data_IF_736110518285
#
_entry.id   IF_736110518285
#
_cell.length_a   1.000
_cell.length_b   1.000
_cell.length_c   1.000
_cell.angle_alpha   90.00
_cell.angle_beta   90.00
_cell.angle_gamma   90.00
#
_symmetry.space_group_name_H-M   'P 1'
#
loop_
_entity.id
_entity.type
_entity.pdbx_description
1 polymer ?
#
# COMPACT_ATOMS: atom_id res chain seq x y z
N UNK A 1 19.30 17.38 4.94
CA UNK A 1 18.60 16.34 5.31
C UNK A 1 18.34 16.56 6.96
N UNK A 2 17.33 16.09 7.00
CA UNK A 2 16.71 16.05 8.79
C UNK A 2 16.83 14.75 9.21
N UNK A 3 16.98 14.23 10.30
CA UNK A 3 17.22 13.19 11.33
C UNK A 3 16.38 13.27 12.54
N UNK A 4 15.36 11.92 12.85
CA UNK A 4 14.59 12.69 13.93
C UNK A 4 13.55 11.71 14.40
N UNK A 5 12.99 11.54 15.56
CA UNK A 5 12.61 10.09 15.65
C UNK A 5 10.91 10.48 15.59
N UNK A 6 10.41 11.38 15.32
CA UNK A 6 9.12 11.87 15.73
C UNK A 6 8.64 12.76 14.62
N UNK A 7 9.00 12.50 13.08
CA UNK A 7 8.56 13.07 11.92
C UNK A 7 8.17 11.59 11.21
N UNK A 8 7.05 11.58 10.10
CA UNK A 8 6.73 10.33 9.03
C UNK A 8 8.34 10.73 8.22
N UNK A 9 8.91 9.57 8.00
CA UNK A 9 9.94 9.48 6.75
C UNK A 9 9.79 10.20 5.50
N UNK A 10 10.09 10.70 5.10
CA UNK A 10 10.83 11.07 3.70
C UNK A 10 11.90 10.88 3.39
N UNK A 11 12.38 11.04 2.11
CA UNK A 11 13.79 11.10 1.25
C UNK A 11 14.85 12.52 2.04
N UNK A 12 14.60 13.47 2.27
CA UNK A 12 14.97 14.41 3.38
C UNK A 12 14.93 14.34 4.70
N UNK A 13 13.87 13.93 5.17
CA UNK A 13 13.36 13.58 6.32
C UNK A 13 13.68 11.92 6.50
N UNK A 14 14.70 11.34 7.40
CA UNK A 14 15.03 10.48 7.68
C UNK A 14 14.72 10.01 9.41
N UNK A 15 14.37 8.96 9.33
CA UNK A 15 14.04 8.81 11.00
C UNK A 15 15.23 7.32 11.51
N UNK A 16 15.27 7.39 12.59
CA UNK A 16 16.15 6.48 13.75
C UNK A 16 15.55 5.24 13.78
N UNK A 17 15.38 3.94 13.20
CA UNK A 17 15.40 2.52 13.62
C UNK A 17 16.31 1.72 14.13
N UNK A 18 16.22 1.15 14.59
CA UNK A 18 16.83 -0.15 15.19
C UNK A 18 18.05 -0.89 14.27
N UNK A 19 17.77 -0.61 13.06
CA UNK A 19 18.34 -1.29 12.12
C UNK A 19 19.41 -0.42 11.37
N UNK A 20 19.30 1.18 11.53
CA UNK A 20 19.46 2.36 11.18
C UNK A 20 18.63 3.19 10.58
N UNK A 21 19.10 3.96 9.65
CA UNK A 21 18.00 5.25 9.36
C UNK A 21 17.13 4.65 8.24
N UNK A 22 15.91 5.17 8.55
CA UNK A 22 14.47 5.18 7.22
C UNK A 22 14.51 5.79 6.70
N UNK A 23 14.03 5.83 5.35
CA UNK A 23 13.37 6.30 4.32
C UNK A 23 12.33 6.15 3.68
N UNK A 24 11.27 6.77 2.98
CA UNK A 24 9.98 6.16 2.56
C UNK A 24 10.02 7.29 1.07
N UNK A 25 9.77 6.51 -0.07
CA UNK A 25 10.12 6.92 -1.28
C UNK A 25 8.32 7.05 -1.98
N UNK A 26 7.95 8.15 -2.38
CA UNK A 26 6.52 8.55 -2.67
C UNK A 26 6.49 8.06 -4.46
N UNK A 27 5.71 7.43 -4.58
CA UNK A 27 5.07 6.57 -6.00
C UNK A 27 3.61 7.02 -6.32
N UNK A 28 3.21 8.32 -6.50
CA UNK A 28 2.11 8.57 -7.30
C UNK A 28 1.77 7.21 -8.00
N UNK A 29 0.07 6.82 -7.21
CA UNK A 29 -0.63 5.43 -7.96
C UNK A 29 -0.07 4.94 -7.84
N UNK A 30 1.36 4.43 -7.08
CA UNK A 30 2.57 3.67 -7.28
C UNK A 30 2.96 3.06 -8.66
N UNK A 31 2.91 4.11 -9.96
CA UNK A 31 3.32 3.87 -10.89
C UNK A 31 5.04 4.30 -10.80
N UNK A 32 5.69 3.72 -11.12
CA UNK A 32 7.02 3.91 -11.50
C UNK A 32 7.20 3.32 -12.86
N UNK A 33 8.76 4.23 -13.41
CA UNK A 33 9.04 3.85 -15.00
C UNK A 33 10.28 2.72 -14.55
N UNK A 34 10.24 2.06 -15.47
CA UNK A 34 11.61 1.03 -15.58
C UNK A 34 13.42 1.37 -14.61
N UNK A 35 13.49 2.56 -15.39
CA UNK A 35 14.70 3.25 -14.99
C UNK A 35 14.45 3.89 -13.43
N UNK A 36 13.85 4.04 -12.79
CA UNK A 36 12.89 4.77 -11.28
C UNK A 36 13.52 2.92 -10.60
N UNK A 37 12.61 2.10 -11.18
CA UNK A 37 13.03 1.02 -10.81
C UNK A 37 14.77 0.78 -10.33
N UNK A 38 15.13 0.96 -11.59
CA UNK A 38 17.25 0.27 -11.36
C UNK A 38 17.47 1.09 -10.97
N UNK A 39 17.60 2.50 -10.66
CA UNK A 39 17.75 3.46 -9.50
C UNK A 39 17.83 2.95 -8.09
N UNK A 40 16.29 2.64 -7.88
CA UNK A 40 16.11 2.04 -6.53
C UNK A 40 17.24 0.95 -5.93
N UNK A 41 17.32 0.23 -7.23
CA UNK A 41 17.98 -1.37 -6.90
C UNK A 41 19.34 -1.39 -6.50
N UNK A 42 19.69 -0.11 -7.45
CA UNK A 42 21.49 0.48 -7.36
C UNK A 42 22.15 1.33 -5.86
N UNK A 43 20.67 2.32 -5.64
CA UNK A 43 20.74 2.44 -4.33
C UNK A 43 20.49 1.96 -3.17
N UNK A 44 19.79 0.94 -2.78
CA UNK A 44 19.44 -0.03 -2.01
C UNK A 44 20.94 -1.08 -1.99
N UNK A 45 21.03 -1.44 -2.80
CA UNK A 45 22.71 -2.62 -3.04
C UNK A 45 23.90 -1.71 -1.95
N UNK A 46 23.83 -0.10 -2.35
CA UNK A 46 25.14 0.75 -2.44
C UNK A 46 24.88 1.46 -1.44
N UNK A 47 23.76 1.82 -0.43
CA UNK A 47 23.42 2.74 0.71
C UNK A 47 22.05 2.23 1.55
N UNK A 48 21.76 0.91 1.44
CA UNK A 48 20.97 0.48 2.45
C UNK A 48 20.90 -0.99 2.51
N UNK A 49 20.49 -1.93 3.60
CA UNK A 49 20.56 -3.10 3.74
C UNK A 49 20.11 -3.82 2.90
N UNK A 50 20.28 -3.87 1.06
CA UNK A 50 20.23 -4.43 -0.20
C UNK A 50 18.51 -4.54 -0.19
N UNK A 51 18.10 -4.06 0.43
CA UNK A 51 16.31 -4.92 0.39
C UNK A 51 15.71 -3.28 0.09
N UNK A 52 14.57 -3.65 -0.68
CA UNK A 52 13.22 -2.48 -1.49
C UNK A 52 11.95 -2.77 -0.47
N UNK A 53 11.43 -2.05 0.24
CA UNK A 53 9.89 -2.45 0.62
C UNK A 53 9.03 -2.11 -0.17
N UNK A 54 7.75 -2.78 -0.32
CA UNK A 54 6.75 -2.10 -0.77
C UNK A 54 5.81 -1.93 0.58
N UNK A 55 5.56 -0.70 0.82
CA UNK A 55 4.18 -0.49 1.72
C UNK A 55 2.71 -0.66 1.22
N UNK A 56 1.65 -1.02 1.89
CA UNK A 56 0.60 -0.64 1.77
C UNK A 56 -0.28 0.30 1.12
N UNK A 57 0.46 1.50 0.91
CA UNK A 57 0.13 3.08 0.26
C UNK A 57 0.80 3.02 -1.46
N UNK A 58 1.56 1.62 -1.75
CA UNK A 58 1.98 1.84 -3.45
C UNK A 58 3.26 2.69 -3.23
N UNK A 59 4.06 3.19 -2.43
CA UNK A 59 5.05 3.51 -1.89
C UNK A 59 6.66 2.65 -1.53
N UNK A 60 7.36 2.92 -1.82
CA UNK A 60 8.68 2.08 -1.28
C UNK A 60 9.47 2.58 -0.48
N UNK A 61 9.87 1.61 0.33
CA UNK A 61 10.76 2.11 1.78
C UNK A 61 12.33 1.58 1.89
N UNK A 62 13.29 1.97 2.44
CA UNK A 62 14.51 1.58 2.65
C UNK A 62 14.91 1.61 3.61
N UNK A 63 15.70 0.69 4.22
CA UNK A 63 16.16 0.58 5.71
C UNK A 63 17.72 -0.26 5.89
N UNK A 64 18.67 0.33 7.23
CA UNK A 64 19.40 -0.01 7.48
C UNK A 64 20.27 0.93 6.96
N UNK A 65 19.86 2.04 6.22
CA UNK A 65 20.89 2.79 5.66
C UNK A 65 21.77 4.06 6.79
N UNK A 66 23.22 3.84 6.88
CA UNK A 66 24.36 4.79 7.39
C UNK A 66 23.95 6.06 7.42
N UNK A 67 24.15 6.81 8.40
CA UNK A 67 24.18 8.42 8.27
C UNK A 67 25.28 8.81 7.19
N UNK A 68 26.10 8.63 6.84
CA UNK A 68 27.17 9.00 6.08
C UNK A 68 27.02 8.52 5.04
N UNK A 69 25.50 7.63 4.32
CA UNK A 69 25.51 7.03 3.45
C UNK A 69 24.16 7.97 2.33
N UNK A 70 23.29 8.55 3.90
CA UNK A 70 22.17 9.13 3.63
C UNK A 70 22.30 10.40 2.84
N UNK A 71 23.04 11.40 2.27
CA UNK A 71 23.07 12.40 1.75
C UNK A 71 23.29 11.51 0.40
N UNK A 72 23.84 10.69 0.05
CA UNK A 72 23.99 10.15 -1.29
C UNK A 72 22.74 9.61 -2.00
N UNK A 73 22.25 8.65 -0.87
CA UNK A 73 20.56 8.14 -1.05
C UNK A 73 20.34 9.18 -1.39
N UNK A 74 19.73 10.20 -0.49
CA UNK A 74 18.99 11.44 -1.22
C UNK A 74 19.01 11.90 -2.45
N UNK A 75 20.22 12.09 -3.04
CA UNK A 75 21.06 12.79 -3.79
C UNK A 75 20.40 11.61 -5.26
N UNK A 76 20.47 10.79 -4.85
CA UNK A 76 20.36 9.50 -6.39
C UNK A 76 19.10 9.54 -6.67
N UNK A 77 18.00 9.33 -5.35
CA UNK A 77 16.79 9.53 -5.59
C UNK A 77 16.13 10.89 -6.22
N UNK A 78 17.00 11.79 -5.71
CA UNK A 78 16.26 13.14 -6.57
C UNK A 78 16.84 12.95 -7.94
N UNK A 79 18.24 12.62 -8.14
CA UNK A 79 18.02 12.43 -9.47
C UNK A 79 18.08 11.33 -10.53
N UNK A 80 16.70 10.56 -9.87
CA UNK A 80 16.14 9.52 -10.45
C UNK A 80 14.47 10.13 -10.36
N UNK A 81 14.32 11.45 -9.94
CA UNK A 81 12.83 11.82 -9.63
C UNK A 81 11.96 11.59 -8.83
N UNK A 82 12.61 10.99 -7.87
CA UNK A 82 11.70 10.54 -7.21
C UNK A 82 11.24 11.78 -5.43
N UNK A 83 11.90 13.10 -5.64
CA UNK A 83 11.66 14.17 -4.70
C UNK A 83 11.06 14.72 -5.81
N UNK A 84 9.34 15.20 -4.95
CA UNK A 84 9.00 16.16 -5.69
C UNK A 84 8.81 17.44 -5.20
N UNK A 85 9.58 18.31 -4.45
CA UNK A 85 9.86 19.57 -3.70
C UNK A 85 10.78 19.28 -2.78
N UNK A 86 11.57 19.67 -1.89
CA UNK A 86 11.91 19.90 -0.72
C UNK A 86 11.12 20.51 0.49
N UNK A 87 9.78 20.56 0.03
CA UNK A 87 8.69 21.60 1.25
C UNK A 87 7.19 20.36 1.02
N UNK A 88 7.67 19.16 0.04
CA UNK A 88 6.52 18.53 -0.25
C UNK A 88 6.88 16.74 0.12
N UNK A 89 8.49 16.56 0.47
CA UNK A 89 8.96 15.36 0.94
C UNK A 89 7.84 14.45 1.55
N UNK A 90 7.24 15.34 2.63
CA UNK A 90 6.28 14.22 3.42
C UNK A 90 4.65 14.28 3.21
N UNK A 91 4.50 14.74 1.82
CA UNK A 91 3.09 14.76 1.45
C UNK A 91 2.78 13.34 1.12
N UNK A 92 1.93 12.73 1.61
CA UNK A 92 1.37 11.47 1.33
C UNK A 92 1.51 10.87 -0.17
N UNK A 93 1.29 9.63 -0.56
CA UNK A 93 0.79 9.02 -1.70
C UNK A 93 -0.36 9.48 -2.16
N UNK A 94 -0.56 9.53 -3.84
CA UNK A 94 -2.30 9.60 -4.14
C UNK A 94 -2.22 7.78 -4.26
N UNK A 95 -3.22 7.35 -3.80
CA UNK A 95 -3.23 5.81 -4.17
C UNK A 95 -4.60 5.43 -4.78
N UNK A 96 -4.15 4.72 -5.87
CA UNK A 96 -5.52 4.38 -6.57
C UNK A 96 -5.43 2.65 -7.00
N UNK A 97 -6.60 2.29 -8.02
CA UNK A 97 -6.15 0.36 -8.11
C UNK A 97 -5.00 0.90 -9.06
N UNK A 98 -4.35 -0.39 -8.64
CA UNK A 98 -2.89 -0.85 -9.15
C UNK A 98 -3.16 -1.13 -10.30
N UNK A 99 -4.51 -1.87 -10.85
CA UNK A 99 -4.79 -1.91 -12.47
C UNK A 99 -5.36 -1.01 -13.36
N UNK A 100 -5.56 -0.07 -12.56
CA UNK A 100 -5.92 1.13 -13.60
C UNK A 100 -5.42 1.26 -15.12
N UNK A 101 -6.07 1.43 -15.89
CA UNK A 101 -5.97 1.42 -17.27
C UNK A 101 -5.00 0.24 -17.83
N UNK A 102 -5.35 -1.30 -16.96
CA UNK A 102 -4.87 -2.38 -17.34
C UNK A 102 -5.61 -3.39 -17.22
N UNK A 103 -6.78 -3.50 -16.36
CA UNK A 103 -7.94 -4.49 -15.37
C UNK A 103 -9.17 -4.15 -16.67
N UNK A 104 -9.27 -5.43 -16.50
CA UNK A 104 -10.95 -5.54 -17.44
C UNK A 104 -11.75 -5.23 -16.45
N UNK A 105 -11.67 -5.19 -15.27
CA UNK A 105 -12.96 -4.75 -14.38
C UNK A 105 -13.13 -3.36 -13.36
N UNK A 106 -12.34 -2.32 -14.47
CA UNK A 106 -12.39 -0.75 -13.82
C UNK A 106 -13.57 -0.45 -15.13
N UNK A 107 -13.85 1.15 -14.36
CA UNK A 107 -15.15 2.11 -14.82
C UNK A 107 -14.56 2.39 -15.39
N UNK A 108 -13.46 3.17 -14.95
CA UNK A 108 -12.25 4.47 -15.84
C UNK A 108 -11.16 3.91 -15.39
N UNK A 109 -10.71 4.94 -15.80
CA UNK A 109 -9.14 5.05 -16.05
C UNK A 109 -8.70 6.27 -14.59
N UNK A 110 -8.39 5.66 -13.88
CA UNK A 110 -7.50 6.64 -12.65
C UNK A 110 -6.66 7.68 -12.59
N UNK A 111 -5.49 6.78 -13.66
CA UNK A 111 -4.40 7.45 -13.21
C UNK A 111 -4.19 9.28 -13.85
N UNK A 112 -5.01 9.57 -14.81
CA UNK A 112 -5.11 11.18 -15.17
C UNK A 112 -5.18 11.78 -13.80
N UNK A 113 -6.09 11.62 -12.85
CA UNK A 113 -6.89 12.30 -12.04
C UNK A 113 -5.71 11.92 -11.05
N UNK A 114 -4.85 11.02 -10.69
CA UNK A 114 -3.51 10.77 -10.12
C UNK A 114 -2.40 11.61 -10.19
N UNK A 115 -2.59 11.59 -11.48
CA UNK A 115 -1.43 12.48 -11.99
C UNK A 115 -1.55 14.04 -11.77
N UNK A 116 -2.74 14.19 -12.19
CA UNK A 116 -2.69 15.81 -12.13
C UNK A 116 -2.98 16.21 -10.64
N UNK A 117 -4.14 15.65 -9.36
CA UNK A 117 -3.86 15.85 -8.29
C UNK A 117 -2.19 15.85 -7.67
N UNK A 118 -1.37 15.13 -7.89
CA UNK A 118 -0.06 14.91 -7.61
C UNK A 118 0.61 16.26 -8.09
N UNK A 119 0.30 16.30 -9.43
CA UNK A 119 1.08 17.73 -9.85
C UNK A 119 0.90 19.03 -9.22
N UNK A 120 -0.92 18.94 -9.12
CA UNK A 120 -1.22 20.32 -8.21
C UNK A 120 -0.82 20.39 -6.76
N UNK A 121 -1.04 19.51 -5.99
CA UNK A 121 -0.72 19.16 -4.64
C UNK A 121 0.93 19.84 -4.50
N UNK A 122 2.18 19.29 -5.22
CA UNK A 122 3.50 19.40 -5.48
C UNK A 122 3.68 20.90 -5.81
N UNK A 123 2.90 21.70 -6.50
CA UNK A 123 3.04 23.03 -6.83
C UNK A 123 2.16 23.93 -5.75
N UNK A 124 1.31 23.79 -4.75
CA UNK A 124 0.72 24.28 -4.17
C UNK A 124 1.24 24.17 -2.74
N UNK A 125 1.83 25.65 -2.46
CA UNK A 125 2.91 26.01 -0.99
C UNK A 125 1.69 25.59 0.43
N UNK A 126 0.33 25.53 -0.31
CA UNK A 126 -0.14 25.34 1.04
C UNK A 126 -0.95 23.98 1.40
N UNK A 127 -0.74 23.54 0.31
CA UNK A 127 -0.71 21.73 0.70
C UNK A 127 0.67 21.28 1.03
N UNK A 128 1.94 21.99 1.12
CA UNK A 128 2.69 21.43 2.18
C UNK A 128 2.94 21.62 3.88
N UNK A 129 1.80 21.80 3.86
CA UNK A 129 0.79 22.00 5.67
C UNK A 129 0.23 21.04 5.40
N UNK A 130 -0.05 19.97 4.61
CA UNK A 130 -0.96 18.88 4.87
C UNK A 130 -0.08 17.85 6.24
N UNK A 131 -0.49 17.33 7.20
CA UNK A 131 0.04 16.50 7.84
C UNK A 131 0.48 15.25 7.05
N UNK A 132 2.20 15.09 7.72
CA UNK A 132 2.40 13.83 7.04
C UNK A 132 1.60 12.11 7.16
N UNK A 133 0.20 12.50 7.54
CA UNK A 133 -0.40 10.99 7.35
C UNK A 133 -1.72 11.54 6.80
N UNK A 134 -2.08 12.49 6.07
CA UNK A 134 -3.20 13.00 5.49
C UNK A 134 -3.06 12.25 4.31
N UNK A 135 -4.28 11.77 3.65
CA UNK A 135 -4.16 10.67 2.55
C UNK A 135 -5.05 10.71 1.27
N UNK A 136 -4.87 10.64 0.25
CA UNK A 136 -5.74 10.77 -0.59
C UNK A 136 -5.91 9.28 -1.25
N UNK A 137 -6.76 8.79 -1.58
CA UNK A 137 -7.34 7.94 -2.67
C UNK A 137 -8.40 7.98 -4.00
N UNK A 138 -8.67 7.28 -5.56
CA UNK A 138 -9.33 7.59 -6.35
C UNK A 138 -9.41 6.03 -6.35
N UNK A 139 -10.08 5.50 -6.36
CA UNK A 139 -10.67 4.22 -6.16
C UNK A 139 -11.74 4.15 -8.08
N UNK A 140 -11.07 3.58 -8.90
CA UNK A 140 -11.86 3.62 -10.38
C UNK A 140 -12.60 2.07 -10.58
N UNK A 141 -12.87 1.80 -9.49
CA UNK A 141 -13.69 0.05 -9.65
C UNK A 141 -13.07 -0.70 -9.82
N UNK A 142 -13.37 -1.90 -10.33
CA UNK A 142 -13.14 -3.09 -9.89
C UNK A 142 -13.14 -3.73 -8.83
N UNK A 143 -12.32 -5.12 -8.70
CA UNK A 143 -12.42 -5.47 -7.54
C UNK A 143 -11.20 -6.13 -6.71
N UNK A 144 -10.12 -5.07 -6.96
CA UNK A 144 -8.40 -5.46 -6.20
C UNK A 144 -8.39 -4.48 -4.90
N UNK A 145 -8.70 -3.08 -5.30
CA UNK A 145 -8.43 -1.86 -4.53
C UNK A 145 -9.84 -1.57 -3.03
N UNK A 146 -9.39 -1.61 -2.50
CA UNK A 146 -10.36 -0.87 -1.46
C UNK A 146 -9.94 0.12 -0.83
N UNK A 147 -9.67 0.96 -0.49
CA UNK A 147 -9.29 2.20 0.30
C UNK A 147 -10.25 3.52 0.61
N UNK A 148 -11.27 3.31 1.40
CA UNK A 148 -12.46 4.16 1.85
C UNK A 148 -11.70 4.77 3.08
N UNK A 149 -10.70 4.03 3.98
CA UNK A 149 -10.09 4.42 4.89
C UNK A 149 -9.26 5.46 4.72
N UNK A 150 -8.97 6.33 3.80
CA UNK A 150 -8.05 7.38 3.55
C UNK A 150 -8.74 8.53 3.66
N UNK A 151 -7.88 9.56 4.17
CA UNK A 151 -8.36 11.09 4.21
C UNK A 151 -9.11 11.68 3.43
N UNK A 152 -9.10 11.31 2.05
CA UNK A 152 -10.23 11.63 1.56
C UNK A 152 -9.85 10.65 0.09
N UNK A 153 -11.11 10.25 -0.19
CA UNK A 153 -11.15 9.78 -1.22
C UNK A 153 -12.06 9.83 -2.35
N UNK A 154 -12.31 9.29 -3.26
CA UNK A 154 -13.05 9.45 -4.50
C UNK A 154 -13.80 7.85 -5.05
N UNK A 155 -14.60 7.67 -5.67
CA UNK A 155 -14.94 6.33 -5.73
C UNK A 155 -16.15 6.41 -7.00
N UNK A 156 -15.68 5.94 -8.24
CA UNK A 156 -16.47 5.87 -9.21
C UNK A 156 -17.84 4.97 -8.46
N UNK A 157 -18.60 5.46 -9.37
CA UNK A 157 -19.62 4.55 -9.22
C UNK A 157 -20.45 4.96 -10.42
N UNK A 158 -21.55 4.01 -11.08
CA UNK A 158 -22.42 4.26 -12.13
C UNK A 158 -23.79 4.82 -11.91
N UNK A 159 -24.21 5.83 -12.43
CA UNK A 159 -25.63 6.68 -12.23
C UNK A 159 -26.26 6.94 -13.46
N UNK A 160 -27.67 5.86 -13.90
CA UNK A 160 -28.24 6.38 -14.89
C UNK A 160 -27.30 6.52 -16.64
N UNK A 161 -26.76 5.64 -16.46
CA UNK A 161 -25.02 5.46 -18.00
C UNK A 161 -24.30 6.29 -17.62
N UNK A 162 -24.32 7.32 -16.67
CA UNK A 162 -23.05 7.80 -16.24
C UNK A 162 -22.59 7.91 -15.06
N UNK A 163 -21.18 8.38 -15.03
CA UNK A 163 -20.58 7.68 -14.25
C UNK A 163 -19.83 9.47 -12.94
N UNK A 164 -19.82 9.47 -11.86
CA UNK A 164 -19.46 10.19 -10.91
C UNK A 164 -18.70 9.67 -10.01
N UNK A 165 -18.03 10.36 -9.00
CA UNK A 165 -17.69 9.92 -8.16
C UNK A 165 -18.35 10.21 -6.92
N UNK A 166 -18.40 9.17 -5.92
CA UNK A 166 -18.73 9.49 -4.36
C UNK A 166 -17.74 9.89 -3.33
N UNK A 167 -17.84 11.01 -2.82
CA UNK A 167 -16.72 11.44 -1.49
C UNK A 167 -16.39 10.87 -0.62
N UNK A 168 -15.80 10.46 -0.12
CA UNK A 168 -15.79 9.77 0.25
C UNK A 168 -14.89 10.19 1.87
N UNK A 169 -15.11 10.33 2.89
CA UNK A 169 -14.49 11.92 3.65
C UNK A 169 -14.06 11.02 5.15
N UNK A 170 -13.02 10.44 5.34
CA UNK A 170 -12.11 9.72 6.80
C UNK A 170 -13.08 8.38 6.92
N UNK A 171 -13.35 7.52 5.64
CA UNK A 171 -13.82 6.31 6.33
C UNK A 171 -15.44 6.31 5.47
N UNK A 172 -15.99 7.29 5.65
CA UNK A 172 -17.62 7.94 5.38
C UNK A 172 -17.54 8.20 4.19
N UNK A 173 -18.84 7.69 3.65
CA UNK A 173 -19.39 7.54 2.49
C UNK A 173 -20.22 9.80 2.18
N UNK A 174 -20.27 10.31 2.01
CA UNK A 174 -20.48 11.70 2.31
C UNK A 174 -22.08 12.15 2.50
N UNK A 175 -22.52 10.75 0.95
CA UNK A 175 -24.23 11.05 0.31
C UNK A 175 -24.06 12.28 -0.53
N UNK A 176 -22.83 12.45 -1.14
CA UNK A 176 -22.63 13.33 -2.43
C UNK A 176 -21.53 12.64 -3.46
N UNK A 177 -21.84 12.97 -4.80
CA UNK A 177 -20.90 12.87 -5.76
C UNK A 177 -20.54 13.65 -6.39
N UNK A 178 -19.03 13.95 -6.86
CA UNK A 178 -18.91 15.05 -7.84
C UNK A 178 -18.05 14.21 -9.23
N UNK A 179 -18.67 15.12 -9.95
CA UNK A 179 -18.81 14.96 -11.98
C UNK A 179 -17.01 15.03 -11.70
N UNK A 180 -17.34 13.90 -12.98
CA UNK A 180 -15.75 13.27 -13.41
C UNK A 180 -14.96 14.66 -13.96
N UNK A 181 -15.32 15.72 -14.33
CA UNK A 181 -14.25 16.96 -14.29
C UNK A 181 -13.79 18.00 -13.37
N UNK A 182 -14.79 17.77 -12.00
CA UNK A 182 -14.69 18.38 -11.06
C UNK A 182 -13.85 17.38 -9.64
N UNK A 183 -13.63 16.44 -10.02
CA UNK A 183 -12.87 15.33 -8.76
C UNK A 183 -11.83 15.93 -8.18
N UNK A 184 -10.60 16.72 -9.41
CA UNK A 184 -9.00 17.11 -8.91
C UNK A 184 -9.49 18.30 -7.97
N UNK A 185 -10.32 19.39 -8.30
CA UNK A 185 -10.63 20.82 -8.11
C UNK A 185 -11.43 20.03 -6.27
N UNK A 186 -12.58 19.03 -6.76
CA UNK A 186 -12.69 18.76 -4.76
C UNK A 186 -12.20 18.46 -4.35
N UNK A 187 -11.24 17.57 -4.74
CA UNK A 187 -10.31 17.02 -3.61
C UNK A 187 -9.36 17.63 -3.00
N UNK A 188 -8.89 19.04 -3.52
CA UNK A 188 -7.79 19.96 -3.40
C UNK A 188 -8.33 20.97 -2.47
N UNK A 189 -9.72 21.50 -2.60
CA UNK A 189 -10.69 21.73 -2.18
C UNK A 189 -10.88 21.55 -0.49
N UNK A 190 -11.19 20.52 -0.73
CA UNK A 190 -11.52 19.89 0.19
C UNK A 190 -10.24 19.42 1.26
N UNK A 191 -9.35 19.18 0.88
CA UNK A 191 -7.90 19.41 1.68
C UNK A 191 -7.71 20.39 2.22
N UNK A 192 -7.77 21.73 1.33
CA UNK A 192 -7.63 23.15 1.80
C UNK A 192 -8.57 23.42 3.41
N UNK A 193 -9.90 22.59 2.71
CA UNK A 193 -11.09 23.15 3.72
C UNK A 193 -10.48 22.58 5.62
N UNK A 194 -9.96 20.95 5.29
CA UNK A 194 -9.12 20.24 5.85
C UNK A 194 -8.62 20.95 7.07
N UNK A 195 -7.60 21.64 6.70
CA UNK A 195 -6.34 22.55 7.05
C UNK A 195 -7.13 23.97 8.16
N UNK A 196 -7.95 24.32 7.29
CA UNK A 196 -9.03 25.60 7.72
C UNK A 196 -9.24 25.04 9.05
N UNK A 197 -10.54 23.98 8.65
CA UNK A 197 -11.24 23.66 10.41
C UNK A 197 -10.44 23.00 10.97
N UNK A 198 -8.70 22.42 10.79
CA UNK A 198 -8.14 22.14 11.96
C UNK A 198 -7.92 23.33 12.68
N UNK A 199 -7.34 24.42 12.13
CA UNK A 199 -7.32 25.69 12.88
C UNK A 199 -8.46 25.90 13.85
N UNK A 200 -9.47 26.26 13.27
CA UNK A 200 -10.95 26.55 13.23
C UNK A 200 -11.16 25.64 14.87
N UNK A 201 -11.57 24.73 14.77
CA UNK A 201 -12.16 23.58 15.66
C UNK A 201 -10.78 22.74 16.52
N UNK A 202 -9.18 23.52 16.31
CA UNK A 202 -8.37 22.90 16.80
C UNK A 202 -8.24 21.57 17.01
N UNK A 203 -8.59 21.25 16.10
CA UNK A 203 -8.65 19.66 16.06
C UNK A 203 -7.20 18.96 14.70
N UNK A 204 -6.92 17.90 14.99
CA UNK A 204 -5.84 17.69 13.79
C UNK A 204 -6.60 17.36 12.47
N UNK A 205 -5.92 18.21 11.20
CA UNK A 205 -6.28 17.99 10.10
C UNK A 205 -5.97 16.34 9.30
N UNK A 206 -7.24 15.89 10.23
CA UNK A 206 -7.42 14.41 9.49
C UNK A 206 -8.55 14.02 9.05
N UNK A 207 -9.50 13.81 8.12
CA UNK A 207 -10.76 14.04 7.38
C UNK A 207 -11.33 12.59 8.48
N UNK A 208 -11.02 11.75 8.93
CA UNK A 208 -11.18 10.54 9.99
C UNK A 208 -11.88 11.43 11.42
N UNK A 209 -11.21 12.08 11.79
CA UNK A 209 -11.40 13.18 12.95
C UNK A 209 -12.31 14.44 12.70
N UNK A 210 -12.23 14.83 11.94
CA UNK A 210 -13.25 15.95 11.46
C UNK A 210 -14.77 14.93 10.93
N UNK A 211 -14.75 13.67 9.89
CA UNK A 211 -16.04 13.27 9.88
C UNK A 211 -16.66 12.98 11.51
N UNK A 212 -15.91 12.63 12.15
CA UNK A 212 -16.40 12.11 13.82
C UNK A 212 -17.13 13.17 14.45
N UNK A 213 -16.73 14.21 13.87
CA UNK A 213 -17.76 15.49 14.37
C UNK A 213 -18.18 16.24 13.12
N UNK A 214 -19.72 16.33 13.47
CA UNK A 214 -21.05 16.82 12.43
C UNK A 214 -20.66 18.33 12.11
N UNK A 215 -20.64 18.76 13.25
CA UNK A 215 -20.40 20.78 12.84
C UNK A 215 -19.10 20.65 11.59
N UNK A 216 -18.08 20.04 12.30
CA UNK A 216 -16.94 20.47 11.29
C UNK A 216 -17.15 19.39 10.01
N UNK A 217 -17.72 18.08 9.93
CA UNK A 217 -18.01 18.25 8.53
C UNK A 217 -19.09 18.48 8.19
N UNK A 218 -20.20 19.01 8.15
CA UNK A 218 -21.61 19.52 7.86
C UNK A 218 -20.40 21.17 7.36
N UNK A 219 -19.24 21.79 8.03
CA UNK A 219 -19.13 22.71 7.51
C UNK A 219 -17.93 22.31 6.28
N UNK A 220 -17.40 21.28 6.26
CA UNK A 220 -16.46 20.68 4.71
C UNK A 220 -17.91 20.31 3.60
N UNK A 221 -18.85 19.75 4.42
CA UNK A 221 -19.27 19.97 3.50
C UNK A 221 -20.40 21.10 2.56
N UNK A 222 -20.33 22.15 3.65
CA UNK A 222 -21.12 23.37 2.95
C UNK A 222 -20.20 24.03 2.28
N UNK A 223 -19.01 24.27 2.46
CA UNK A 223 -17.82 24.71 1.71
C UNK A 223 -17.86 24.04 0.12
N UNK A 224 -18.09 22.61 0.59
CA UNK A 224 -18.18 22.09 -1.00
C UNK A 224 -19.07 21.66 -2.05
N UNK A 225 -20.21 22.54 -1.60
CA UNK A 225 -21.65 22.56 -1.72
C UNK A 225 -21.64 22.39 -3.59
N UNK A 226 -20.58 23.71 -3.80
CA UNK A 226 -20.55 23.81 -5.64
C UNK A 226 -19.92 22.75 -6.36
N UNK A 227 -19.57 22.04 -5.77
CA UNK A 227 -19.16 20.64 -6.15
C UNK A 227 -20.51 19.48 -6.40
N UNK A 228 -21.19 19.45 -5.40
CA UNK A 228 -21.91 18.30 -4.66
C UNK A 228 -22.92 17.91 -5.77
N UNK A 229 -23.07 16.46 -5.89
CA UNK A 229 -24.53 16.47 -6.73
C UNK A 229 -25.21 14.87 -6.08
N UNK A 230 -26.39 14.92 -5.83
CA UNK A 230 -27.03 14.35 -4.96
C UNK A 230 -26.13 12.66 -5.84
N UNK A 231 -26.03 11.37 -4.70
CA UNK A 231 -25.44 10.34 -5.06
C UNK A 231 -26.34 9.27 -4.41
N UNK A 232 -26.67 8.07 -4.67
CA UNK A 232 -27.42 7.41 -4.09
C UNK A 232 -25.79 6.74 -3.91
N UNK A 233 -25.83 6.39 -2.21
CA UNK A 233 -25.36 4.93 -1.73
C UNK A 233 -25.34 4.11 -1.99
N UNK A 234 -24.58 3.56 -3.09
CA UNK A 234 -24.60 1.96 -3.26
C UNK A 234 -22.99 1.28 -3.22
N UNK A 235 -23.29 0.29 -2.01
CA UNK A 235 -21.56 -0.10 -1.20
C UNK A 235 -22.00 -1.92 -1.49
N UNK A 236 -21.95 -2.00 -2.91
CA UNK A 236 -22.31 -3.38 -2.94
C UNK A 236 -21.19 -4.68 -3.65
N UNK A 237 -20.05 -3.46 -3.84
CA UNK A 237 -18.72 -4.20 -4.80
C UNK A 237 -18.71 -4.80 -3.50
N UNK A 238 -18.42 -6.44 -4.04
CA UNK A 238 -17.16 -7.07 -3.55
C UNK A 238 -15.75 -7.15 -3.80
N UNK A 239 -14.97 -7.21 -3.00
CA UNK A 239 -13.46 -6.66 -3.09
C UNK A 239 -12.71 -8.44 -2.91
N UNK A 240 -12.21 -8.30 -4.15
CA UNK A 240 -11.16 -9.59 -3.58
C UNK A 240 -10.27 -9.40 -2.51
N UNK A 241 -10.27 -10.24 -1.48
CA UNK A 241 -9.70 -9.76 -0.16
C UNK A 241 -7.77 -10.52 -0.25
N UNK A 242 -7.33 -11.00 -1.32
CA UNK A 242 -6.21 -11.52 -1.84
C UNK A 242 -5.93 -11.27 -2.67
N UNK A 243 -3.81 -11.30 -2.68
CA UNK A 243 -3.24 -10.68 -3.11
C UNK A 243 -3.47 -11.46 -4.98
N UNK A 244 -3.73 -10.69 -5.80
CA UNK A 244 -3.68 -11.21 -7.35
C UNK A 244 -1.92 -11.72 -7.47
N UNK A 245 -1.72 -13.29 -6.98
CA UNK A 245 -0.54 -13.81 -7.95
C UNK A 245 -0.65 -14.40 -9.26
N UNK A 246 -0.02 -14.00 -10.08
CA UNK A 246 -0.11 -14.56 -11.31
C UNK A 246 0.00 -14.21 -12.74
N UNK A 247 -0.62 -14.59 -13.72
CA UNK A 247 -1.37 -13.99 -14.95
C UNK A 247 -2.30 -13.64 -14.73
N UNK A 248 -2.34 -12.27 -15.18
CA UNK A 248 -4.14 -11.98 -15.57
C UNK A 248 -4.10 -11.10 -17.22
N UNK A 249 -5.18 -11.56 -17.40
CA UNK A 249 -5.55 -11.22 -18.81
C UNK A 249 -5.51 -9.52 -18.66
N UNK A 250 -5.12 -8.62 -19.85
CA UNK A 250 -5.37 -6.80 -20.03
C UNK A 250 -6.38 -7.21 -20.98
N UNK A 251 -7.03 -5.39 -20.96
CA UNK A 251 -7.98 -4.91 -22.24
C UNK A 251 -7.57 -5.12 -23.34
N UNK A 252 -6.22 -4.93 -23.62
CA UNK A 252 -5.52 -5.04 -24.62
C UNK A 252 -5.14 -6.69 -25.18
N UNK A 253 -5.94 -7.12 -26.02
CA UNK A 253 -5.52 -8.03 -26.88
C UNK A 253 -3.82 -8.66 -27.44
N UNK A 254 -3.76 -10.06 -27.02
CA UNK A 254 -2.57 -10.14 -27.13
C UNK A 254 -1.04 -9.44 -25.54
N UNK A 255 -1.48 -9.40 -24.67
CA UNK A 255 -0.99 -8.98 -23.84
C UNK A 255 -1.87 -9.45 -22.10
N UNK A 256 -0.90 -9.69 -21.67
CA UNK A 256 -0.78 -10.01 -19.66
C UNK A 256 -0.26 -9.17 -18.67
N UNK A 257 -0.96 -8.70 -17.82
CA UNK A 257 -0.26 -8.42 -16.82
C UNK A 257 0.06 -9.28 -15.79
N UNK A 258 1.41 -9.29 -15.26
CA UNK A 258 2.17 -10.32 -14.20
C UNK A 258 2.48 -9.74 -13.00
N UNK A 259 2.28 -10.45 -11.83
CA UNK A 259 2.18 -10.69 -10.85
C UNK A 259 2.97 -11.34 -9.86
N UNK A 260 4.34 -11.20 -9.16
CA UNK A 260 4.96 -12.13 -8.70
C UNK A 260 4.71 -11.93 -7.45
N UNK A 261 4.78 -13.20 -6.45
CA UNK A 261 4.47 -13.37 -5.48
C UNK A 261 5.70 -12.39 -4.58
N UNK A 262 5.72 -11.51 -4.16
CA UNK A 262 6.78 -10.86 -3.29
C UNK A 262 7.02 -11.01 -1.90
N UNK A 263 7.54 -12.16 -1.06
CA UNK A 263 8.05 -12.31 0.16
C UNK A 263 7.93 -11.17 1.13
N UNK A 264 6.95 -11.09 1.43
CA UNK A 264 6.46 -9.77 3.05
C UNK A 264 6.71 -8.71 2.17
N UNK A 265 6.61 -8.32 1.17
CA UNK A 265 6.60 -7.14 0.64
C UNK A 265 7.78 -6.66 0.49
N UNK A 266 8.71 -7.41 0.74
CA UNK A 266 10.55 -6.95 0.65
C UNK A 266 11.50 -7.80 -0.89
N UNK A 267 11.82 -6.78 -1.55
CA UNK A 267 12.52 -6.77 -2.54
C UNK A 267 14.37 -6.72 -2.34
N UNK A 268 14.55 -7.54 -2.55
CA UNK A 268 16.17 -7.84 -2.75
C UNK A 268 16.37 -6.07 -4.17
N UNK A 269 18.17 -6.21 -3.92
CA UNK A 269 18.45 -5.25 -5.39
C UNK A 269 18.16 -5.94 -6.12
N UNK A 270 18.57 -7.20 -6.53
CA UNK A 270 18.51 -8.41 -7.60
C UNK A 270 17.43 -8.38 -8.00
N UNK A 271 16.24 -8.52 -7.38
CA UNK A 271 15.32 -9.52 -7.77
C UNK A 271 14.80 -7.59 -8.27
N UNK A 272 14.91 -6.20 -7.42
CA UNK A 272 14.64 -5.53 -8.45
C UNK A 272 15.32 -4.90 -9.57
N UNK A 273 15.98 -5.12 -9.59
CA UNK A 273 16.68 -4.64 -10.85
C UNK A 273 16.47 -5.86 -11.79
N UNK A 274 16.19 -7.10 -11.59
CA UNK A 274 15.59 -8.18 -12.47
C UNK A 274 14.21 -7.71 -13.33
N UNK A 275 13.33 -7.27 -12.37
CA UNK A 275 12.13 -6.76 -12.31
C UNK A 275 12.06 -5.77 -13.15
N UNK A 276 12.65 -4.36 -13.01
CA UNK A 276 13.20 -3.59 -13.72
C UNK A 276 13.66 -3.33 -15.21
N UNK A 277 14.76 -4.55 -15.35
CA UNK A 277 15.55 -4.62 -16.71
C UNK A 277 14.00 -5.76 -17.28
N UNK A 278 13.14 -6.67 -17.14
CA UNK A 278 12.19 -7.13 -17.88
C UNK A 278 10.91 -5.94 -18.31
N UNK A 279 11.00 -5.11 -17.33
CA UNK A 279 10.22 -4.10 -18.27
C UNK A 279 10.09 -3.29 -19.31
N UNK A 280 12.09 -2.86 -18.92
CA UNK A 280 12.50 -2.62 -20.22
C UNK A 280 12.86 -3.12 -21.63
N UNK A 281 13.07 -3.96 -21.23
CA UNK A 281 12.78 -4.57 -22.54
C UNK A 281 11.62 -5.02 -23.44
N UNK A 282 10.28 -5.08 -22.41
CA UNK A 282 8.92 -5.50 -23.19
C UNK A 282 8.22 -4.09 -22.78
N UNK A 283 8.60 -3.17 -22.87
CA UNK A 283 7.77 -1.33 -22.59
C UNK A 283 6.81 -1.68 -21.65
N UNK A 284 7.29 -2.72 -20.42
CA UNK A 284 6.40 -2.83 -19.64
C UNK A 284 5.67 -2.05 -18.60
N UNK A 285 4.35 -1.85 -18.43
CA UNK A 285 3.99 -1.11 -17.13
C UNK A 285 4.02 -1.54 -15.47
N UNK A 286 5.08 -0.64 -14.52
CA UNK A 286 4.97 -1.25 -13.47
C UNK A 286 4.16 -0.09 -12.48
N UNK A 287 3.67 -1.26 -11.39
CA UNK A 287 2.66 -1.05 -10.35
C UNK A 287 3.16 -1.26 -8.74
N UNK A 288 3.11 -0.62 -7.88
CA UNK A 288 3.15 -1.12 -6.77
C UNK A 288 1.86 -0.84 -6.27
N UNK A 289 1.38 -2.05 -5.64
CA UNK A 289 0.11 -2.20 -5.32
C UNK A 289 -0.05 -1.95 -3.78
N UNK A 290 -1.07 -1.96 -2.73
CA UNK A 290 -1.63 -1.73 -1.86
C UNK A 290 -1.35 -3.08 -0.81
N UNK A 291 -1.63 -4.49 -1.62
CA UNK A 291 -0.88 -5.93 -0.55
C UNK A 291 0.54 -6.02 -0.81
N UNK A 292 1.57 -4.91 -0.85
CA UNK A 292 2.98 -4.81 -0.65
C UNK A 292 3.36 -5.44 -1.92
N UNK A 293 2.94 -5.61 -2.93
CA UNK A 293 3.02 -6.46 -4.44
C UNK A 293 3.54 -5.74 -5.35
N UNK A 294 4.25 -5.85 -6.62
CA UNK A 294 4.04 -4.97 -7.55
C UNK A 294 3.69 -5.89 -9.08
N UNK A 295 2.90 -5.34 -9.98
CA UNK A 295 2.24 -6.01 -11.45
C UNK A 295 3.31 -5.14 -12.46
N UNK A 296 3.81 -6.61 -13.34
CA UNK A 296 4.92 -5.92 -14.44
C UNK A 296 3.70 -6.12 -15.27
N UNK A 297 3.21 -5.28 -15.92
CA UNK A 297 2.25 -5.09 -17.12
C UNK A 297 2.42 -4.58 -18.40
N UNK A 298 1.27 -5.30 -19.29
CA UNK A 298 1.34 -4.61 -20.50
C UNK A 298 2.31 -5.83 -21.41
N UNK A 299 2.61 -7.20 -20.81
CA UNK A 299 3.83 -8.38 -21.48
C UNK A 299 2.73 -8.75 -22.34
N UNK A 300 3.69 -8.89 -23.85
CA UNK A 300 3.58 -9.97 -24.74
C UNK A 300 3.40 -11.25 -24.24
N UNK A 301 1.79 -11.75 -24.45
CA UNK A 301 1.18 -13.10 -24.32
C UNK A 301 2.42 -14.23 -24.72
N UNK A 302 3.26 -14.13 -25.82
CA UNK A 302 4.40 -14.81 -26.21
C UNK A 302 5.58 -14.79 -25.27
N UNK A 303 5.71 -13.70 -24.22
CA UNK A 303 6.79 -13.55 -23.48
C UNK A 303 6.65 -14.05 -22.21
N UNK A 304 5.86 -14.67 -21.90
CA UNK A 304 5.06 -14.87 -20.82
C UNK A 304 6.08 -15.86 -20.11
N UNK A 305 6.48 -17.06 -20.85
CA UNK A 305 7.64 -18.42 -20.79
C UNK A 305 9.14 -17.55 -20.20
N UNK A 306 9.29 -16.44 -20.99
CA UNK A 306 10.54 -16.41 -20.53
C UNK A 306 11.17 -15.21 -19.63
N UNK A 307 9.63 -14.43 -19.57
CA UNK A 307 9.82 -13.18 -18.06
C UNK A 307 9.13 -14.25 -16.83
N UNK A 308 8.74 -15.45 -16.86
CA UNK A 308 8.65 -16.16 -15.53
C UNK A 308 10.25 -17.01 -15.27
N UNK A 309 10.23 -17.67 -16.08
CA UNK A 309 11.87 -18.49 -16.08
C UNK A 309 12.79 -17.52 -15.53
N UNK A 310 12.84 -15.43 -16.04
CA UNK A 310 13.83 -14.95 -15.45
C UNK A 310 13.23 -14.18 -13.57
N UNK A 311 12.22 -14.50 -13.65
CA UNK A 311 11.24 -14.34 -12.40
C UNK A 311 12.12 -15.13 -11.67
N UNK A 312 11.79 -16.60 -11.77
CA UNK A 312 12.25 -17.70 -10.75
C UNK A 312 13.47 -17.52 -10.63
N UNK A 313 14.36 -17.60 -11.21
CA UNK A 313 15.76 -17.26 -11.52
C UNK A 313 16.22 -16.17 -9.94
N UNK A 314 15.52 -15.39 -10.11
CA UNK A 314 15.77 -14.81 -8.93
C UNK A 314 14.97 -14.61 -7.48
N UNK A 315 13.98 -16.18 -7.62
CA UNK A 315 13.16 -16.89 -6.26
C UNK A 315 11.74 -15.77 -6.65
N UNK A 316 11.23 -15.11 -7.38
CA UNK A 316 10.17 -14.91 -7.70
C UNK A 316 9.23 -15.61 -8.38
N UNK A 317 7.62 -16.36 -7.94
CA UNK A 317 7.04 -17.14 -8.46
C UNK A 317 5.54 -16.33 -8.85
N UNK A 318 5.45 -17.02 -9.83
CA UNK A 318 3.79 -16.38 -10.56
C UNK A 318 2.59 -17.28 -10.00
N UNK A 319 3.18 -18.08 -8.70
CA UNK A 319 2.22 -18.29 -8.00
C UNK A 319 2.42 -18.64 -6.55
N UNK A 320 1.42 -19.07 -5.57
CA UNK A 320 1.17 -19.07 -4.45
C UNK A 320 2.21 -20.24 -4.15
N UNK A 321 2.84 -20.84 -4.39
CA UNK A 321 2.87 -22.21 -3.60
C UNK A 321 4.55 -22.06 -2.54
N UNK A 322 5.17 -20.52 -2.71
CA UNK A 322 6.47 -20.84 -2.10
C UNK A 322 5.90 -20.16 -0.06
N UNK A 323 4.75 -20.60 0.06
CA UNK A 323 4.24 -20.39 1.22
C UNK A 323 3.91 -18.93 2.05
N UNK A 324 5.01 -17.53 1.48
CA UNK A 324 4.49 -16.61 1.46
C UNK A 324 2.91 -16.01 1.49
N UNK A 325 2.08 -16.68 0.58
CA UNK A 325 0.60 -16.28 0.58
C UNK A 325 -0.17 -16.14 1.87
N UNK A 326 -0.65 -14.94 1.97
CA UNK A 326 -1.92 -14.55 3.24
C UNK A 326 -0.61 -14.29 4.40
N UNK A 327 0.46 -14.14 4.03
CA UNK A 327 1.49 -14.03 5.36
C UNK A 327 1.87 -12.81 5.67
N UNK A 328 1.84 -11.88 6.69
CA UNK A 328 1.91 -10.39 7.14
C UNK A 328 2.73 -10.48 8.03
N UNK A 329 3.51 -9.43 7.89
CA UNK A 329 4.66 -9.04 9.42
C UNK A 329 5.11 -7.69 9.13
N UNK A 330 5.57 -7.09 10.26
CA UNK A 330 5.75 -5.83 10.89
C UNK A 330 7.68 -5.96 10.87
N UNK A 331 8.42 -5.04 10.45
CA UNK A 331 9.77 -4.74 10.40
C UNK A 331 10.65 -5.83 11.38
N UNK A 332 10.07 -6.08 12.69
CA UNK A 332 10.94 -7.21 13.28
C UNK A 332 11.88 -6.47 13.64
N UNK A 333 12.92 -7.03 14.35
CA UNK A 333 13.89 -6.41 14.89
C UNK A 333 15.03 -5.45 14.39
N UNK A 334 14.18 -4.81 13.01
CA UNK A 334 14.34 -3.80 12.65
C UNK A 334 13.73 -2.66 12.87
N UNK A 335 13.29 -2.54 14.76
CA UNK A 335 12.07 -2.24 15.02
C UNK A 335 12.20 -1.73 16.83
N UNK A 336 12.70 -0.95 17.52
CA UNK A 336 13.17 -0.80 18.79
C UNK A 336 12.18 -1.52 19.38
N UNK A 337 10.77 -1.89 19.19
CA UNK A 337 9.58 -1.92 20.37
C UNK A 337 9.63 -3.42 20.07
N UNK A 338 10.45 -4.42 18.73
CA UNK A 338 10.09 -5.70 18.52
C UNK A 338 10.73 -6.91 19.46
N UNK A 339 9.71 -7.60 20.13
CA UNK A 339 10.64 -8.57 21.13
C UNK A 339 10.52 -9.85 20.21
N UNK A 340 10.37 -10.09 18.77
CA UNK A 340 10.79 -11.29 18.26
C UNK A 340 11.65 -11.37 17.04
N UNK A 341 12.03 -11.75 16.62
CA UNK A 341 12.26 -11.49 14.67
C UNK A 341 10.85 -12.71 14.15
N UNK A 342 10.48 -11.56 13.41
CA UNK A 342 8.67 -12.24 12.98
C UNK A 342 9.36 -12.09 11.59
N UNK A 343 9.84 -11.59 11.00
CA UNK A 343 10.38 -11.85 9.51
C UNK A 343 11.23 -13.46 9.59
N UNK A 344 11.96 -14.00 10.27
CA UNK A 344 12.87 -15.32 10.53
C UNK A 344 11.09 -16.45 10.52
N UNK A 345 10.50 -16.01 11.60
CA UNK A 345 9.63 -16.61 11.92
C UNK A 345 8.29 -17.02 10.97
N UNK A 346 8.32 -15.92 9.96
CA UNK A 346 7.61 -15.67 8.82
C UNK A 346 8.10 -16.83 7.53
N UNK A 347 9.60 -16.68 7.91
CA UNK A 347 10.29 -17.46 6.72
C UNK A 347 10.16 -19.22 7.17
N UNK A 348 10.55 -19.39 8.02
CA UNK A 348 9.90 -21.01 9.12
C UNK A 348 8.63 -20.95 8.53
N UNK A 349 7.60 -20.32 8.86
CA UNK A 349 6.16 -20.31 7.91
C UNK A 349 6.00 -20.63 6.97
N UNK A 350 6.61 -19.72 5.87
CA UNK A 350 6.28 -19.93 4.65
C UNK A 350 7.33 -21.27 4.08
N UNK A 351 8.46 -21.61 4.55
CA UNK A 351 8.91 -22.90 4.06
C UNK A 351 8.27 -23.98 5.04
N UNK A 352 7.65 -24.18 5.53
CA UNK A 352 6.18 -25.19 6.01
C UNK A 352 5.36 -25.12 5.54
N UNK A 353 4.68 -24.38 5.02
CA UNK A 353 3.70 -24.21 4.06
C UNK A 353 4.03 -24.52 2.63
N UNK A 354 5.08 -24.30 2.18
CA UNK A 354 5.72 -24.86 0.97
C UNK A 354 5.07 -25.81 -0.12
N UNK A 355 4.55 -25.51 -0.99
CA UNK A 355 4.01 -26.30 -2.23
C UNK A 355 2.14 -27.02 -1.10
N UNK A 356 2.17 -27.22 -0.30
CA UNK A 356 0.90 -27.06 1.05
C UNK A 356 -0.36 -26.67 0.24
N UNK A 357 -1.48 -27.08 0.37
CA UNK A 357 -2.94 -26.41 -0.02
C UNK A 357 -2.93 -25.34 1.08
N UNK A 358 -2.84 -24.37 1.27
CA UNK A 358 -3.88 -23.31 1.47
C UNK A 358 -5.18 -22.58 1.24
N UNK A 359 -6.50 -22.45 1.99
CA UNK A 359 -7.43 -22.23 1.54
C UNK A 359 -7.69 -20.83 1.05
N UNK A 360 -7.67 -20.26 -0.21
CA UNK A 360 -8.39 -19.10 -0.46
C UNK A 360 -8.61 -18.28 0.68
N UNK A 361 -8.25 -17.08 0.77
CA UNK A 361 -8.87 -15.79 2.02
C UNK A 361 -7.53 -16.05 3.07
N UNK A 362 -7.44 -17.33 3.50
CA UNK A 362 -6.19 -17.66 4.69
C UNK A 362 -5.21 -15.95 4.98
N UNK A 363 -5.17 -15.69 5.94
CA UNK A 363 -4.05 -15.02 6.25
C UNK A 363 -3.87 -14.76 7.62
N UNK A 364 -2.01 -14.20 8.42
CA UNK A 364 -1.74 -14.67 9.27
C UNK A 364 -1.15 -13.35 9.35
N UNK A 365 -1.64 -12.60 10.51
CA UNK A 365 -0.25 -11.19 11.17
C UNK A 365 0.39 -11.86 11.63
N UNK A 366 1.58 -12.01 11.83
CA UNK A 366 2.79 -11.88 13.17
C UNK A 366 3.47 -10.62 13.45
N UNK A 367 3.27 -10.13 14.39
CA UNK A 367 3.44 -8.73 15.14
C UNK A 367 4.66 -9.40 16.10
N UNK A 368 5.68 -8.15 16.12
CA UNK A 368 6.72 -8.32 16.69
C UNK A 368 6.94 -7.30 18.27
N UNK A 369 5.40 -6.73 18.08
CA UNK A 369 5.06 -6.18 19.55
C UNK A 369 3.09 -5.92 19.84
N UNK A 370 2.60 -5.26 20.43
CA UNK A 370 1.35 -5.05 20.78
C UNK A 370 0.74 -4.04 19.72
N UNK A 371 1.92 -3.17 19.75
CA UNK A 371 1.39 -2.47 18.34
C UNK A 371 0.64 -3.00 17.49
N UNK A 372 0.91 -4.39 17.18
CA UNK A 372 0.33 -4.78 15.94
C UNK A 372 0.67 -4.03 14.48
N UNK A 373 2.12 -3.58 14.16
CA UNK A 373 1.78 -3.03 12.58
C UNK A 373 1.39 -4.02 11.57
N UNK A 374 1.93 -5.29 11.44
CA UNK A 374 1.71 -6.03 10.57
C UNK A 374 -0.07 -6.37 10.20
N UNK A 375 -0.92 -5.66 11.40
CA UNK A 375 -2.83 -5.98 11.34
C UNK A 375 -2.84 -6.00 10.25
N UNK A 376 -4.17 -6.80 9.46
CA UNK A 376 -4.59 -6.42 8.48
C UNK A 376 -5.93 -7.04 8.84
N UNK A 377 -7.12 -6.59 8.64
CA UNK A 377 -8.73 -6.94 8.91
C UNK A 377 -9.04 -8.28 8.73
N UNK A 378 -9.50 -9.20 9.13
CA UNK A 378 -10.35 -10.67 8.85
C UNK A 378 -8.99 -11.41 8.59
N UNK A 379 -8.40 -11.57 9.57
CA UNK A 379 -6.94 -12.84 9.63
C UNK A 379 -7.62 -13.68 9.89
N UNK A 380 -7.24 -15.41 9.55
CA UNK A 380 -7.07 -16.16 10.21
C UNK A 380 -6.60 -16.53 11.32
N UNK A 381 -5.55 -15.91 11.66
CA UNK A 381 -4.67 -16.11 12.98
C UNK A 381 -3.90 -14.85 12.92
N UNK A 382 -3.50 -14.58 14.25
CA UNK A 382 -3.08 -13.22 15.02
C UNK A 382 -1.57 -13.83 15.71
N UNK A 383 -0.60 -13.78 15.31
CA UNK A 383 0.34 -13.62 16.49
C UNK A 383 1.29 -12.43 16.58
N UNK A 384 1.32 -12.08 18.03
CA UNK A 384 1.36 -11.08 18.66
C UNK A 384 2.81 -11.37 19.59
N UNK A 385 3.63 -11.05 19.30
CA UNK A 385 5.54 -11.20 20.16
C UNK A 385 5.12 -10.87 21.78
N UNK A 386 5.52 -11.61 22.85
CA UNK A 386 5.64 -10.95 24.39
C UNK A 386 6.83 -11.43 24.34
N UNK A 387 7.00 -11.01 26.02
CA UNK A 387 8.78 -11.56 26.17
C UNK A 387 9.15 -12.74 26.53
N UNK A 388 8.04 -13.36 26.93
CA UNK A 388 7.93 -15.27 26.66
C UNK A 388 7.56 -15.81 25.54
N UNK A 389 7.14 -15.21 24.74
CA UNK A 389 6.92 -15.73 23.27
C UNK A 389 6.00 -14.97 22.49
N UNK A 390 4.82 -16.34 21.99
CA UNK A 390 3.35 -15.56 21.56
C UNK A 390 2.19 -15.23 22.02
N UNK A 391 1.64 -14.36 21.81
CA UNK A 391 0.08 -14.76 21.73
C UNK A 391 -0.21 -14.70 20.70
N UNK A 392 -1.46 -16.01 20.88
CA UNK A 392 -2.14 -16.70 19.94
C UNK A 392 -3.48 -16.43 20.07
N UNK A 393 -4.49 -15.79 18.53
CA UNK A 393 -5.66 -15.01 18.54
C UNK A 393 -5.96 -15.91 17.11
N UNK A 394 -7.03 -16.88 16.42
CA UNK A 394 -7.15 -17.46 15.60
C UNK A 394 -9.13 -16.62 15.73
N UNK A 395 -9.36 -16.52 14.34
CA UNK A 395 -10.46 -16.26 14.04
C UNK A 395 -11.23 -15.09 15.06
N UNK A 396 -10.63 -14.29 15.60
CA UNK A 396 -10.59 -12.80 16.15
C UNK A 396 -10.63 -13.51 18.01
N UNK A 397 -10.28 -14.92 17.89
CA UNK A 397 -10.52 -15.48 19.21
C UNK A 397 -9.71 -15.47 20.19
N UNK A 398 -8.84 -14.94 21.21
CA UNK A 398 -8.09 -15.61 21.88
C UNK A 398 -7.71 -17.57 22.22
N UNK A 399 -6.97 -17.59 21.90
CA UNK A 399 -6.46 -18.77 21.92
C UNK A 399 -5.33 -19.36 23.42
N UNK A 400 -3.86 -19.04 23.24
CA UNK A 400 -3.36 -19.26 24.19
C UNK A 400 -2.22 -17.99 24.13
N UNK A 401 -1.84 -17.72 24.87
CA UNK A 401 -0.74 -16.85 25.88
C UNK A 401 0.62 -17.21 25.96
N UNK A 402 1.32 -16.82 25.43
CA UNK A 402 2.68 -17.24 25.87
C UNK A 402 3.61 -18.33 25.60
N UNK A 403 2.94 -18.41 24.51
CA UNK A 403 3.16 -20.10 23.24
C UNK A 403 4.37 -20.03 22.75
N UNK A 404 5.27 -20.93 22.93
CA UNK A 404 6.43 -21.02 22.17
C UNK A 404 6.25 -20.71 20.64
N UNK A 405 7.43 -20.06 20.00
CA UNK A 405 7.60 -19.84 18.77
C UNK A 405 7.04 -21.19 17.97
N UNK A 406 7.63 -22.60 17.92
CA UNK A 406 7.54 -23.55 17.48
C UNK A 406 5.48 -24.21 17.80
N UNK A 407 5.48 -24.01 18.65
CA UNK A 407 4.06 -24.33 19.63
C UNK A 407 2.91 -23.37 18.27
N UNK A 408 3.59 -22.09 18.40
CA UNK A 408 2.22 -21.10 17.82
C UNK A 408 2.62 -21.38 16.00
N UNK A 409 3.51 -21.09 15.48
CA UNK A 409 3.73 -22.14 14.06
C UNK A 409 2.47 -22.91 14.00
N UNK A 410 2.91 -24.19 14.56
CA UNK A 410 2.39 -25.52 14.59
C UNK A 410 0.79 -24.86 14.45
N UNK A 411 0.03 -24.37 15.43
CA UNK A 411 -1.26 -23.97 15.96
C UNK A 411 -2.26 -23.00 14.35
N UNK A 412 -0.94 -21.97 13.89
CA UNK A 412 -0.91 -21.78 12.55
C UNK A 412 -1.24 -22.34 11.31
N UNK A 413 -0.36 -23.22 11.08
CA UNK A 413 -0.04 -24.27 10.25
C UNK A 413 -1.92 -25.06 10.25
N UNK A 414 -2.31 -25.67 11.71
CA UNK A 414 -3.44 -26.26 11.65
C UNK A 414 -4.70 -25.85 10.73
N UNK A 415 -4.49 -24.47 11.08
CA UNK A 415 -5.54 -23.77 10.68
C UNK A 415 -6.00 -23.05 9.11
N UNK A 416 -4.47 -23.57 8.55
CA UNK A 416 -4.64 -23.68 6.76
C UNK A 416 -5.69 -23.85 6.12
N UNK A 417 -6.49 -24.85 6.14
CA UNK A 417 -7.57 -25.18 6.00
C UNK A 417 -8.58 -24.92 6.50
N UNK A 418 -8.80 -23.85 7.68
CA UNK A 418 -9.63 -22.82 8.36
C UNK A 418 -9.85 -21.78 7.66
N UNK A 419 -11.67 -21.32 7.50
CA UNK A 419 -11.91 -20.11 6.99
C UNK A 419 -12.78 -19.62 8.27
N UNK A 420 -12.52 -18.30 8.49
CA UNK A 420 -12.96 -17.30 9.36
C UNK A 420 -14.39 -17.71 8.89
N UNK A 421 -15.67 -17.99 9.85
CA UNK A 421 -17.14 -17.26 9.38
C UNK A 421 -17.12 -16.01 9.19
N UNK A 422 -17.82 -15.67 8.25
CA UNK A 422 -18.22 -14.19 8.64
C UNK A 422 -19.35 -14.27 9.29
N UNK A 423 -19.28 -13.20 10.69
CA UNK A 423 -19.71 -12.98 11.82
C UNK A 423 -20.46 -11.79 11.14
N UNK A 424 -21.80 -11.53 10.46
CA UNK A 424 -22.08 -10.87 10.22
C UNK A 424 -22.03 -9.35 10.82
N UNK A 425 -21.36 -8.78 10.98
CA UNK A 425 -21.38 -7.77 11.81
C UNK A 425 -22.93 -6.25 11.15
N UNK A 426 -23.47 -6.33 11.86
CA UNK A 426 -24.33 -5.19 11.28
C UNK A 426 -23.96 -4.03 11.07
#
# INVERSE_FOLDING_TARGET
MRVGENFCPGILHAVQAKDGLLTRIRVPGGMIVPSQLSAIAKLSAAFSDGHVEITSRSNLQMRGIENENLNYLARGLDSAGFLPSPNHDRVRNVVTNPFAGLGFDEILDSRPFVRELDSRITRDPGMAGLPPKFSFAIDSGGSWFNHEDDDLALRVITVDDSHLFHLVIGGIFSGFGVTIDKAVDCLLEAAQVCLYISKKFDVPARARKIASMSQAMNHLLSELSHFLVDCPCSNDRKFVAEAPVGVYLTKQAGFVNLVPLVPLGRLTSAQTQCIASIATEWDGDLRLAPWRGIIIGSIPECAIRRVAARLQSVGLSLDNKSGYGGVFVCAGTGCDASLADVRNDASLLAHLLSEQVVKPGWKVNISGCEKQCAMRNGATAELIATVSGYDLRTNGRFIASNCSRDSALDAVLACRSELRSEVSSR
#
